data_IF_496249540402
#
_entry.id   IF_496249540402
#
_cell.length_a   1.000
_cell.length_b   1.000
_cell.length_c   1.000
_cell.angle_alpha   90.00
_cell.angle_beta   90.00
_cell.angle_gamma   90.00
#
_symmetry.space_group_name_H-M   'P 1'
#
loop_
_entity.id
_entity.type
_entity.pdbx_description
1 polymer ?
#
# COMPACT_ATOMS: atom_id res chain seq x y z
N UNK A 1 -31.51 -20.65 -10.26
CA UNK A 1 -31.47 -19.15 -9.51
C UNK A 1 -30.25 -19.27 -9.43
N UNK A 2 -29.55 -17.94 -9.56
CA UNK A 2 -28.24 -17.69 -9.38
C UNK A 2 -28.39 -16.38 -8.03
N UNK A 3 -28.08 -17.01 -6.99
CA UNK A 3 -28.64 -15.44 -5.94
C UNK A 3 -28.10 -14.46 -5.97
N UNK A 4 -28.62 -13.40 -6.00
CA UNK A 4 -28.09 -11.85 -6.31
C UNK A 4 -27.08 -11.62 -5.12
N UNK A 5 -26.85 -12.64 -4.11
CA UNK A 5 -25.69 -12.42 -3.02
C UNK A 5 -24.42 -13.06 -4.12
N UNK A 6 -24.22 -14.16 -4.63
CA UNK A 6 -23.17 -14.65 -5.40
C UNK A 6 -22.66 -13.20 -6.56
N UNK A 7 -23.67 -13.05 -7.29
CA UNK A 7 -22.91 -11.90 -8.16
C UNK A 7 -22.43 -10.89 -7.41
N UNK A 8 -22.99 -10.13 -6.60
CA UNK A 8 -22.54 -9.01 -5.51
C UNK A 8 -21.09 -9.86 -4.66
N UNK A 9 -20.70 -10.59 -4.58
CA UNK A 9 -19.45 -11.59 -3.96
C UNK A 9 -18.51 -11.20 -4.90
N UNK A 10 -18.86 -11.75 -6.10
CA UNK A 10 -18.05 -12.46 -7.52
C UNK A 10 -17.80 -10.53 -8.04
N UNK A 11 -18.59 -9.41 -7.75
CA UNK A 11 -17.98 -8.57 -7.95
C UNK A 11 -17.36 -7.45 -6.90
N UNK A 12 -17.30 -8.25 -6.18
CA UNK A 12 -16.71 -7.07 -4.95
C UNK A 12 -15.17 -7.85 -4.43
N UNK A 13 -15.40 -8.92 -5.15
CA UNK A 13 -13.81 -9.90 -4.87
C UNK A 13 -12.67 -9.56 -6.30
N UNK A 14 -13.54 -9.07 -7.59
CA UNK A 14 -12.85 -8.11 -8.69
C UNK A 14 -12.19 -7.34 -8.17
N UNK A 15 -12.66 -6.28 -7.43
CA UNK A 15 -12.75 -5.00 -7.40
C UNK A 15 -11.84 -4.92 -5.96
N UNK A 16 -11.53 -5.71 -5.05
CA UNK A 16 -11.18 -5.70 -3.95
C UNK A 16 -9.43 -5.23 -3.95
N UNK A 17 -8.92 -5.38 -4.36
CA UNK A 17 -7.70 -4.97 -5.18
C UNK A 17 -7.50 -3.13 -5.21
N UNK A 18 -8.65 -2.16 -5.43
CA UNK A 18 -8.46 -0.88 -5.95
C UNK A 18 -8.66 -0.20 -5.06
N UNK A 19 -8.94 -0.34 -3.62
CA UNK A 19 -9.01 0.60 -2.42
C UNK A 19 -7.31 0.20 -2.09
N UNK A 20 -6.59 -0.79 -2.00
CA UNK A 20 -5.65 -1.30 -1.55
C UNK A 20 -4.38 -0.18 -2.70
N UNK A 21 -5.01 -0.49 -4.12
CA UNK A 21 -3.98 0.24 -5.12
C UNK A 21 -4.11 1.71 -4.45
N UNK A 22 -5.35 2.20 -4.95
CA UNK A 22 -5.78 3.67 -4.25
C UNK A 22 -4.87 4.25 -3.15
N UNK A 23 -5.09 3.17 -2.32
CA UNK A 23 -4.24 3.77 -0.55
C UNK A 23 -2.68 3.44 -0.97
N UNK A 24 -2.14 2.69 -1.83
CA UNK A 24 -0.75 2.66 -2.40
C UNK A 24 -0.54 4.05 -2.56
N UNK A 25 -1.17 4.63 -3.83
CA UNK A 25 -1.00 6.06 -4.48
C UNK A 25 -1.16 6.96 -2.97
N UNK A 26 -1.83 7.18 -2.17
CA UNK A 26 -1.70 8.03 -1.54
C UNK A 26 -0.62 8.09 -0.33
N UNK A 27 -0.40 7.04 -0.33
CA UNK A 27 1.15 6.74 0.37
C UNK A 27 2.27 7.66 0.12
N UNK A 28 2.00 6.87 -1.94
CA UNK A 28 3.38 7.75 -2.38
C UNK A 28 3.29 9.36 -2.54
N UNK A 29 1.92 9.77 -2.50
CA UNK A 29 1.55 11.20 -2.55
C UNK A 29 2.04 11.42 -1.15
N UNK A 30 1.86 11.68 -0.08
CA UNK A 30 2.39 11.84 1.07
C UNK A 30 3.84 11.59 1.28
N UNK A 31 4.36 10.64 1.15
CA UNK A 31 5.80 10.20 0.94
C UNK A 31 6.88 10.82 0.31
N UNK A 32 6.21 11.35 -0.77
CA UNK A 32 6.82 12.38 -1.79
C UNK A 32 6.59 14.05 -0.99
N UNK A 33 5.27 14.41 -0.54
CA UNK A 33 4.87 15.18 0.12
C UNK A 33 5.62 16.29 1.00
N UNK A 34 6.01 17.60 0.55
CA UNK A 34 6.62 18.40 1.99
C UNK A 34 5.60 19.43 2.52
N UNK A 35 5.78 20.26 4.00
CA UNK A 35 4.67 20.39 4.37
C UNK A 35 4.32 21.68 3.07
N UNK A 36 5.24 22.35 2.30
CA UNK A 36 4.42 23.44 1.67
C UNK A 36 4.03 22.96 -0.05
N UNK A 37 4.07 21.72 0.02
CA UNK A 37 3.67 20.62 -1.25
C UNK A 37 4.20 19.40 -1.70
N UNK A 38 4.15 19.01 -2.70
CA UNK A 38 4.86 17.69 -3.23
C UNK A 38 5.62 18.30 -3.86
N UNK A 39 6.07 19.43 -4.55
CA UNK A 39 7.47 20.15 -5.20
C UNK A 39 8.12 21.23 -4.64
N UNK A 40 7.49 21.67 -3.55
CA UNK A 40 7.98 22.63 -3.05
C UNK A 40 9.66 22.53 -2.08
N UNK A 41 10.13 23.25 -1.60
CA UNK A 41 11.34 23.16 -0.33
C UNK A 41 10.41 22.40 0.55
N UNK A 42 11.73 21.37 1.10
CA UNK A 42 11.15 20.13 2.21
C UNK A 42 10.33 19.01 1.29
N UNK A 43 9.78 19.00 0.21
CA UNK A 43 9.33 17.65 -0.13
C UNK A 43 10.99 17.19 -0.81
N UNK A 44 10.39 15.51 -0.83
CA UNK A 44 11.50 14.70 -1.50
C UNK A 44 11.83 15.05 -2.86
N UNK A 45 11.34 15.45 -3.79
CA UNK A 45 11.46 15.83 -5.37
C UNK A 45 12.50 16.90 -5.01
N UNK A 46 12.08 17.87 -4.41
CA UNK A 46 12.89 19.21 -4.25
C UNK A 46 14.33 18.73 -3.88
N UNK A 47 14.31 18.32 -2.88
CA UNK A 47 15.44 17.40 -2.34
C UNK A 47 16.70 16.64 -3.17
N UNK A 48 15.54 15.78 -4.40
CA UNK A 48 16.28 15.30 -5.54
C UNK A 48 17.15 16.34 -6.62
N UNK A 49 16.27 17.05 -6.63
CA UNK A 49 16.68 18.41 -7.46
C UNK A 49 16.94 19.06 -7.07
N UNK A 50 17.98 19.19 -5.57
CA UNK A 50 18.69 20.17 -5.02
C UNK A 50 20.35 19.81 -5.60
N UNK A 51 21.22 20.34 -5.13
CA UNK A 51 22.63 19.88 -5.05
C UNK A 51 22.90 19.54 -3.97
N UNK A 52 22.31 19.91 -2.99
CA UNK A 52 23.09 20.71 -1.49
C UNK A 52 23.19 18.87 -0.72
N UNK A 53 24.31 18.87 -0.15
CA UNK A 53 24.42 17.13 0.29
C UNK A 53 24.39 17.28 2.19
N UNK A 54 23.52 18.20 2.04
CA UNK A 54 23.61 18.37 4.14
C UNK A 54 22.60 17.03 4.36
N UNK A 55 23.00 16.87 5.82
CA UNK A 55 22.43 15.82 6.38
C UNK A 55 21.21 15.47 6.06
N UNK A 56 20.55 16.73 6.55
CA UNK A 56 18.95 17.07 6.05
C UNK A 56 18.60 16.67 4.94
N UNK A 57 19.22 16.90 3.73
CA UNK A 57 19.11 16.45 1.85
C UNK A 57 18.46 15.06 1.79
N UNK A 58 20.30 14.91 2.42
CA UNK A 58 20.21 13.22 2.52
C UNK A 58 19.45 12.62 3.08
N UNK A 59 19.10 13.05 4.06
CA UNK A 59 18.22 12.17 4.77
C UNK A 59 16.61 12.16 4.37
N UNK A 60 16.17 12.96 3.72
CA UNK A 60 14.50 13.22 2.78
C UNK A 60 15.09 12.06 1.35
N UNK A 61 15.96 12.44 0.68
CA UNK A 61 16.65 11.48 -0.26
C UNK A 61 16.45 9.87 -0.23
N UNK A 62 16.82 9.89 1.22
CA UNK A 62 16.82 8.28 1.55
C UNK A 62 15.64 7.97 2.14
N UNK A 63 14.72 8.80 2.61
CA UNK A 63 13.44 8.44 3.28
C UNK A 63 12.54 8.34 2.02
N UNK A 64 12.49 9.44 1.02
CA UNK A 64 12.01 9.59 -0.02
C UNK A 64 11.93 7.93 -0.98
N UNK A 65 13.59 7.60 -1.57
CA UNK A 65 14.27 5.74 -2.24
C UNK A 65 13.33 5.54 -1.63
N UNK A 66 13.01 5.25 -0.13
CA UNK A 66 13.00 3.55 0.35
C UNK A 66 11.14 3.94 0.25
N UNK A 67 10.63 5.09 0.55
CA UNK A 67 8.67 4.85 0.23
C UNK A 67 8.62 4.72 -1.01
N UNK A 68 9.33 5.39 -2.25
CA UNK A 68 8.78 4.90 -3.45
C UNK A 68 9.70 3.82 -3.87
N UNK A 69 10.40 3.22 -3.71
CA UNK A 69 10.91 1.40 -3.58
C UNK A 69 9.81 0.83 -2.81
N UNK A 70 9.05 0.78 -1.99
CA UNK A 70 8.16 -0.20 -1.10
C UNK A 70 6.89 0.03 -1.47
N UNK A 71 6.45 1.48 -2.24
CA UNK A 71 5.39 1.64 -2.33
C UNK A 71 4.97 1.25 -4.23
N UNK A 72 5.98 1.37 -5.08
CA UNK A 72 6.30 0.93 -6.79
C UNK A 72 6.32 -0.07 -6.47
N UNK A 73 7.19 -0.98 -5.75
CA UNK A 73 7.09 -2.47 -5.82
C UNK A 73 5.58 -3.26 -5.18
N UNK A 74 5.02 -2.11 -3.66
CA UNK A 74 3.57 -2.81 -3.56
C UNK A 74 2.76 -2.81 -4.69
N UNK A 75 2.81 -1.82 -5.51
CA UNK A 75 1.90 -1.63 -6.83
C UNK A 75 1.99 -2.99 -7.72
N UNK A 76 3.30 -3.11 -7.68
CA UNK A 76 3.53 -4.29 -9.00
C UNK A 76 2.63 -5.76 -8.62
N UNK A 77 3.07 -5.64 -6.98
CA UNK A 77 2.53 -6.87 -6.68
C UNK A 77 0.39 -6.74 -6.34
N UNK A 78 0.13 -5.14 -6.29
CA UNK A 78 -1.15 -5.55 -6.51
C UNK A 78 -1.81 -5.69 -7.62
N UNK A 79 -1.11 -4.61 -8.72
CA UNK A 79 -1.57 -5.00 -10.09
C UNK A 79 -1.50 -6.51 -11.27
N UNK A 80 -0.39 -7.38 -10.37
CA UNK A 80 -0.25 -8.05 -11.26
C UNK A 80 -0.28 -9.96 -10.20
N UNK A 81 0.61 -9.94 -9.48
CA UNK A 81 0.39 -11.41 -9.28
C UNK A 81 -0.86 -11.37 -8.17
N UNK A 82 -1.14 -10.36 -7.13
CA UNK A 82 -2.48 -10.31 -6.32
C UNK A 82 -3.92 -10.55 -7.57
N UNK A 83 -4.09 -9.71 -8.40
CA UNK A 83 -4.80 -9.71 -9.62
C UNK A 83 -5.06 -11.03 -10.31
N UNK A 84 -4.33 -11.74 -10.12
CA UNK A 84 -3.84 -14.01 -10.56
C UNK A 84 -4.17 -14.36 -9.66
N UNK A 85 -4.24 -13.71 -8.11
CA UNK A 85 -4.49 -14.78 -6.62
C UNK A 85 -3.91 -15.84 -6.70
N UNK A 86 -2.33 -14.73 -6.88
CA UNK A 86 -1.39 -15.92 -6.38
C UNK A 86 -1.44 -15.68 -4.45
N UNK A 87 -1.15 -16.47 -3.89
CA UNK A 87 -1.45 -16.66 -2.28
C UNK A 87 0.59 -15.97 -1.80
N UNK A 88 1.36 -16.27 -2.69
CA UNK A 88 2.51 -15.62 -2.32
C UNK A 88 2.30 -13.93 -1.90
N UNK A 89 1.70 -13.33 -3.18
CA UNK A 89 1.41 -11.82 -2.95
C UNK A 89 0.30 -11.89 -2.48
N UNK A 90 -0.88 -12.68 -1.64
CA UNK A 90 -1.71 -11.83 -0.49
C UNK A 90 -0.61 -12.24 0.55
N UNK A 91 0.00 -13.10 1.20
CA UNK A 91 0.65 -13.06 2.23
C UNK A 91 1.98 -11.80 2.63
N UNK A 92 2.57 -11.59 1.20
CA UNK A 92 3.34 -10.29 1.32
C UNK A 92 2.56 -9.21 1.61
N UNK A 93 1.34 -8.95 1.17
CA UNK A 93 0.88 -7.58 0.89
C UNK A 93 -0.14 -7.51 2.61
N UNK A 94 -0.03 -8.60 3.59
CA UNK A 94 0.23 -8.41 4.89
C UNK A 94 1.18 -7.38 5.44
N UNK A 95 2.62 -6.92 4.92
CA UNK A 95 3.04 -6.17 5.16
C UNK A 95 2.25 -4.86 5.79
N UNK A 96 1.20 -4.31 4.43
CA UNK A 96 0.91 -2.76 5.17
C UNK A 96 0.28 -2.65 6.32
N UNK A 97 -1.31 -3.25 6.86
CA UNK A 97 -1.56 -3.68 8.33
C UNK A 97 -0.24 -3.61 8.95
N UNK A 98 0.20 -4.60 8.71
CA UNK A 98 1.50 -5.11 10.10
C UNK A 98 2.33 -4.33 10.00
N UNK A 99 2.61 -2.92 9.29
CA UNK A 99 3.48 -1.90 8.68
C UNK A 99 3.16 -0.72 9.92
N UNK A 100 1.91 -0.39 9.57
CA UNK A 100 0.85 0.79 10.09
C UNK A 100 0.16 0.24 11.72
N UNK A 101 0.92 -1.13 11.71
CA UNK A 101 -0.24 -1.41 13.17
C UNK A 101 1.11 -1.55 13.92
N UNK A 102 2.60 -1.68 13.67
CA UNK A 102 3.70 -1.07 14.19
C UNK A 102 3.90 0.55 14.77
N UNK A 103 3.78 1.12 13.37
CA UNK A 103 3.41 2.70 13.53
C UNK A 103 2.66 3.42 14.29
N UNK A 104 1.46 2.79 14.69
CA UNK A 104 0.70 3.20 16.11
C UNK A 104 0.97 3.04 17.43
N UNK A 105 2.15 1.74 17.50
CA UNK A 105 2.50 0.83 18.54
C UNK A 105 3.81 1.87 18.72
N UNK A 106 4.67 2.04 17.84
CA UNK A 106 5.91 2.76 18.39
C UNK A 106 5.40 4.53 18.56
N UNK A 107 4.65 5.02 17.88
CA UNK A 107 4.73 6.50 17.52
C UNK A 107 3.35 7.04 18.03
N UNK A 108 2.05 6.27 18.30
CA UNK A 108 0.96 6.91 19.17
C UNK A 108 -0.03 7.76 17.74
N UNK A 109 -0.02 7.45 16.53
CA UNK A 109 -0.19 8.04 15.37
C UNK A 109 -1.58 7.30 14.47
N UNK A 110 -2.68 7.09 15.52
CA UNK A 110 -3.64 6.22 15.30
C UNK A 110 -4.50 6.99 14.61
N UNK A 111 -3.98 7.91 13.97
CA UNK A 111 -4.89 8.87 12.51
C UNK A 111 -3.68 9.48 11.99
N UNK A 112 -3.00 9.04 10.72
CA UNK A 112 -4.37 8.49 9.56
C UNK A 112 -3.81 6.80 9.75
N UNK A 113 -3.09 6.29 10.80
CA UNK A 113 -2.57 4.53 10.28
C UNK A 113 -3.53 3.83 10.69
N UNK A 114 -4.35 4.52 11.70
CA UNK A 114 -5.84 3.19 12.26
C UNK A 114 -6.65 3.05 11.09
N UNK A 115 -6.69 3.93 10.18
CA UNK A 115 -7.83 4.27 8.81
C UNK A 115 -6.55 3.11 7.68
N UNK A 116 -5.59 3.53 7.76
CA UNK A 116 -4.35 2.48 6.79
C UNK A 116 -4.61 1.26 7.27
N UNK A 117 -4.70 0.82 8.44
CA UNK A 117 -4.98 -0.93 8.53
C UNK A 117 -6.11 -1.10 8.32
N UNK A 118 -7.50 -0.40 8.56
CA UNK A 118 -8.72 -1.36 8.40
C UNK A 118 -8.85 -1.02 6.74
N UNK A 119 -8.66 -0.43 6.17
CA UNK A 119 -8.32 -0.09 4.79
C UNK A 119 -7.77 -1.68 4.19
N UNK A 120 -6.37 -1.74 4.29
CA UNK A 120 -5.76 -2.40 3.96
C UNK A 120 -6.04 -4.31 4.42
N UNK A 121 -6.28 -4.52 5.23
CA UNK A 121 -6.77 -5.60 5.93
C UNK A 121 -8.03 -6.15 5.54
N UNK A 122 -9.00 -4.86 5.22
CA UNK A 122 -10.49 -5.26 4.43
C UNK A 122 -10.33 -5.56 3.10
N UNK A 123 -9.12 -4.90 2.15
CA UNK A 123 -9.01 -5.22 0.81
C UNK A 123 -8.40 -6.65 0.88
N UNK A 124 -7.46 -7.08 1.45
CA UNK A 124 -6.69 -8.41 1.77
C UNK A 124 -7.98 -9.18 2.55
N UNK A 125 -8.58 -8.99 3.13
CA UNK A 125 -9.41 -10.14 3.27
C UNK A 125 -11.01 -10.33 1.97
N UNK A 126 -10.88 -9.63 1.34
CA UNK A 126 -11.61 -9.43 0.19
C UNK A 126 -11.75 -10.05 -0.52
N UNK A 127 -9.67 -9.68 -0.76
CA UNK A 127 -8.85 -10.36 -2.09
C UNK A 127 -8.29 -12.06 -1.61
N UNK A 128 -9.70 -12.82 -0.92
CA UNK A 128 -8.81 -13.92 -0.49
C UNK A 128 -8.67 -15.27 -1.37
N UNK A 129 -7.20 -15.58 -1.45
CA UNK A 129 -7.03 -15.97 -2.94
C UNK A 129 -8.01 -17.47 -3.15
N UNK A 130 -8.86 -17.88 -4.67
CA UNK A 130 -9.50 -19.38 -4.36
C UNK A 130 -8.87 -19.86 -4.72
N UNK A 131 -7.34 -20.41 -4.77
CA UNK A 131 -6.17 -21.30 -5.22
C UNK A 131 -6.08 -22.59 -4.12
N UNK A 132 -6.93 -22.01 -2.81
CA UNK A 132 -6.57 -22.86 -1.57
C UNK A 132 -7.81 -24.20 -1.71
N UNK A 133 -8.41 -24.29 -2.75
CA UNK A 133 -9.70 -25.31 -2.47
C UNK A 133 -9.26 -26.24 -3.96
N UNK A 134 -8.33 -26.91 -4.56
CA UNK A 134 -7.41 -27.73 -5.41
C UNK A 134 -6.89 -28.98 -4.19
N UNK A 135 -7.58 -30.06 -3.57
CA UNK A 135 -6.56 -30.90 -3.00
C UNK A 135 -5.64 -31.15 -4.02
N UNK A 136 -4.12 -30.69 -3.98
CA UNK A 136 -3.07 -31.56 -5.19
C UNK A 136 -3.25 -32.93 -5.01
N UNK A 137 -3.90 -33.57 -6.36
CA UNK A 137 -3.82 -34.92 -6.55
C UNK A 137 -2.63 -35.63 -6.55
#
# INVERSE_FOLDING_TARGET
MIDKYQIGRGIMQRYAWVPLFLFSVVILLMGLGGFAGPVKEGSVLAAYASDDISEQILALRLKGSFVLGMVVFGMAIILYPLRQGERWAWYVLWYYPIFFALHVIAFGTFFPDGLSILISAASLLLCFPKKIMRPTT
#
